data_IF_654569312946
#
_entry.id   IF_654569312946
#
_cell.length_a   1.000
_cell.length_b   1.000
_cell.length_c   1.000
_cell.angle_alpha   90.00
_cell.angle_beta   90.00
_cell.angle_gamma   90.00
#
_symmetry.space_group_name_H-M   'P 1'
#
loop_
_entity.id
_entity.type
_entity.pdbx_description
1 polymer ?
#
# COMPACT_ATOMS: atom_id res chain seq x y z
N UNK A 1 -8.61 18.33 -49.93
CA UNK A 1 -9.97 17.97 -49.03
C UNK A 1 -9.34 16.51 -48.19
N UNK A 2 -8.68 16.59 -47.46
CA UNK A 2 -8.48 15.88 -46.75
C UNK A 2 -9.75 14.83 -45.78
N UNK A 3 -10.02 13.69 -45.93
CA UNK A 3 -11.11 12.90 -45.43
C UNK A 3 -10.13 12.54 -43.77
N UNK A 4 -11.02 12.95 -43.05
CA UNK A 4 -10.42 12.66 -41.82
C UNK A 4 -11.49 11.73 -41.46
N UNK A 5 -11.08 10.29 -40.39
CA UNK A 5 -11.63 9.18 -39.98
C UNK A 5 -12.41 9.60 -38.82
N UNK A 6 -13.57 9.26 -39.39
CA UNK A 6 -15.21 9.47 -38.58
C UNK A 6 -14.96 8.71 -36.70
N UNK A 7 -14.34 9.99 -36.03
CA UNK A 7 -14.47 9.21 -34.94
C UNK A 7 -15.99 9.07 -34.40
N UNK A 8 -16.70 8.21 -35.32
CA UNK A 8 -18.06 7.66 -34.32
C UNK A 8 -17.78 7.00 -32.85
N UNK A 9 -17.75 7.85 -32.18
CA UNK A 9 -17.79 6.79 -30.54
C UNK A 9 -18.20 7.81 -29.34
N UNK A 10 -18.57 9.11 -29.53
CA UNK A 10 -18.84 10.00 -28.37
C UNK A 10 -19.87 10.32 -28.56
N UNK A 11 -21.15 9.82 -28.34
CA UNK A 11 -22.41 10.38 -28.59
C UNK A 11 -23.33 9.29 -28.00
N UNK A 12 -22.98 8.43 -27.15
CA UNK A 12 -24.69 7.52 -26.67
C UNK A 12 -24.94 8.85 -25.41
N UNK A 13 -26.22 8.73 -25.92
CA UNK A 13 -27.03 8.91 -24.65
C UNK A 13 -27.13 8.38 -23.52
N UNK A 14 -26.81 9.25 -22.41
CA UNK A 14 -26.76 8.24 -20.77
C UNK A 14 -27.73 7.64 -20.61
N UNK A 15 -27.85 6.10 -20.96
CA UNK A 15 -28.36 5.14 -20.53
C UNK A 15 -28.26 4.27 -19.04
N UNK A 16 -29.70 4.16 -18.56
CA UNK A 16 -29.44 3.61 -16.73
C UNK A 16 -29.21 2.40 -16.44
N UNK A 17 -28.52 2.34 -15.43
CA UNK A 17 -28.49 0.65 -15.28
C UNK A 17 -29.19 -0.28 -15.56
N UNK A 18 -29.33 -1.42 -15.87
CA UNK A 18 -30.00 -2.37 -16.18
C UNK A 18 -30.93 -2.81 -14.88
N UNK A 19 -30.23 -3.21 -13.61
CA UNK A 19 -30.72 -3.48 -12.63
C UNK A 19 -30.96 -2.43 -11.61
N UNK A 20 -30.89 -0.64 -12.13
CA UNK A 20 -31.04 -0.03 -10.83
C UNK A 20 -31.41 1.04 -12.18
N UNK A 21 -32.68 1.10 -12.62
CA UNK A 21 -33.12 2.19 -13.50
C UNK A 21 -33.27 3.28 -12.83
N UNK A 22 -33.28 3.76 -12.05
CA UNK A 22 -33.36 5.27 -10.98
C UNK A 22 -31.73 5.83 -11.37
N UNK A 23 -30.64 5.19 -12.08
CA UNK A 23 -29.43 5.35 -12.12
C UNK A 23 -28.89 5.67 -13.44
N UNK A 24 -28.11 6.86 -13.33
CA UNK A 24 -27.74 6.59 -15.09
C UNK A 24 -26.17 6.23 -14.92
N UNK A 25 -25.60 5.97 -16.14
CA UNK A 25 -24.69 4.98 -16.55
C UNK A 25 -24.11 5.20 -17.37
N UNK A 26 -22.73 5.68 -18.16
CA UNK A 26 -21.89 5.59 -19.17
C UNK A 26 -21.19 4.52 -19.16
N UNK A 27 -21.03 3.45 -18.32
CA UNK A 27 -20.10 2.04 -18.42
C UNK A 27 -21.01 0.61 -18.64
N UNK A 28 -20.49 -0.01 -19.86
CA UNK A 28 -21.32 -1.19 -20.18
C UNK A 28 -20.26 -2.28 -19.75
N UNK A 29 -21.17 -3.02 -19.62
CA UNK A 29 -21.06 -4.61 -19.23
C UNK A 29 -20.00 -5.45 -21.09
N UNK A 30 -18.67 -5.37 -20.89
CA UNK A 30 -17.69 -5.97 -21.49
C UNK A 30 -18.25 -7.26 -22.28
N UNK A 31 -19.45 -8.20 -21.82
CA UNK A 31 -19.82 -9.58 -22.57
C UNK A 31 -21.35 -9.29 -22.85
N UNK A 32 -21.85 -8.32 -22.51
CA UNK A 32 -23.49 -8.20 -22.80
C UNK A 32 -23.47 -6.99 -23.32
N UNK A 33 -23.22 -5.73 -23.40
CA UNK A 33 -23.07 -4.34 -23.55
C UNK A 33 -23.77 -3.24 -22.72
N UNK A 34 -24.75 -4.25 -22.00
CA UNK A 34 -25.58 -3.94 -20.96
C UNK A 34 -24.88 -2.69 -20.13
N UNK A 35 -25.72 -1.77 -19.91
CA UNK A 35 -25.29 -0.54 -18.76
C UNK A 35 -25.57 -0.65 -17.43
N UNK A 36 -24.29 -0.67 -16.74
CA UNK A 36 -24.05 -0.50 -15.70
C UNK A 36 -23.48 0.43 -14.50
N UNK A 37 -24.53 0.42 -13.23
CA UNK A 37 -23.77 1.58 -12.56
C UNK A 37 -22.72 0.93 -11.91
N UNK A 38 -22.17 1.69 -10.88
CA UNK A 38 -20.77 1.36 -10.24
C UNK A 38 -21.13 0.12 -9.42
N UNK A 39 -21.92 -0.20 -8.80
CA UNK A 39 -22.30 -1.01 -7.95
C UNK A 39 -22.61 -2.30 -8.74
N UNK A 40 -23.13 -2.70 -9.74
CA UNK A 40 -23.44 -3.65 -10.76
C UNK A 40 -21.97 -3.90 -11.63
N UNK A 41 -21.08 -3.11 -11.56
CA UNK A 41 -19.48 -3.49 -12.29
C UNK A 41 -19.02 -4.48 -11.12
N UNK A 42 -18.77 -5.77 -11.94
CA UNK A 42 -18.20 -6.86 -11.04
C UNK A 42 -16.72 -6.66 -12.46
N UNK A 43 -15.47 -6.26 -11.65
CA UNK A 43 -14.42 -6.05 -12.29
C UNK A 43 -13.66 -7.91 -12.37
N UNK A 44 -13.52 -8.33 -13.35
CA UNK A 44 -12.37 -8.93 -13.52
C UNK A 44 -11.05 -9.03 -14.30
N UNK A 45 -9.85 -9.46 -14.59
CA UNK A 45 -8.65 -9.39 -14.38
C UNK A 45 -8.19 -8.73 -15.89
N UNK A 46 -9.73 -9.04 -16.94
CA UNK A 46 -9.55 -8.43 -18.11
C UNK A 46 -10.91 -7.15 -18.49
N UNK A 47 -11.21 -6.03 -17.71
CA UNK A 47 -12.09 -5.89 -17.84
C UNK A 47 -13.07 -5.59 -16.75
N UNK A 48 -14.53 -5.31 -17.36
CA UNK A 48 -15.67 -5.42 -16.06
C UNK A 48 -16.81 -6.08 -16.99
N UNK A 49 -18.04 -6.89 -16.08
CA UNK A 49 -18.60 -7.64 -16.48
C UNK A 49 -20.19 -7.23 -15.38
N UNK A 50 -21.32 -7.62 -16.00
CA UNK A 50 -22.16 -6.98 -15.56
C UNK A 50 -22.64 -8.89 -14.09
N UNK A 51 -23.41 -8.77 -13.35
CA UNK A 51 -23.67 -9.83 -12.30
C UNK A 51 -24.09 -10.51 -12.83
N UNK A 52 -24.87 -10.72 -14.09
CA UNK A 52 -25.72 -11.89 -14.54
C UNK A 52 -24.39 -12.37 -15.57
N UNK A 53 -23.77 -11.78 -15.84
CA UNK A 53 -22.31 -12.37 -16.83
C UNK A 53 -21.71 -12.76 -15.86
N UNK A 54 -21.25 -12.11 -15.02
CA UNK A 54 -20.23 -13.08 -14.00
C UNK A 54 -20.94 -14.21 -13.47
N UNK A 55 -22.10 -14.52 -13.55
CA UNK A 55 -22.71 -15.95 -12.63
C UNK A 55 -22.82 -16.72 -13.62
N UNK A 56 -22.77 -16.96 -14.87
CA UNK A 56 -22.74 -17.22 -16.01
C UNK A 56 -21.12 -17.29 -16.27
N UNK A 57 -20.13 -16.67 -16.12
CA UNK A 57 -19.14 -17.47 -15.80
C UNK A 57 -18.69 -17.99 -15.14
N UNK A 58 -19.12 -17.98 -13.91
CA UNK A 58 -18.52 -18.86 -13.00
C UNK A 58 -20.08 -20.20 -12.24
N UNK A 59 -20.30 -20.94 -13.46
CA UNK A 59 -21.05 -21.61 -13.55
C UNK A 59 -22.41 -21.24 -12.09
N UNK A 60 -22.87 -20.32 -12.73
CA UNK A 60 -24.40 -19.86 -11.46
C UNK A 60 -23.69 -19.30 -9.91
N UNK A 61 -22.54 -19.55 -9.68
CA UNK A 61 -22.00 -18.69 -8.50
C UNK A 61 -22.29 -17.08 -8.93
N UNK A 62 -23.15 -17.36 -7.31
CA UNK A 62 -23.22 -15.05 -7.06
C UNK A 62 -21.85 -14.53 -7.28
N UNK A 63 -21.89 -13.28 -7.81
CA UNK A 63 -20.41 -12.61 -7.56
C UNK A 63 -20.67 -12.44 -5.96
N UNK A 64 -19.27 -12.71 -5.19
CA UNK A 64 -18.95 -12.29 -3.83
C UNK A 64 -19.52 -10.42 -3.64
N UNK A 65 -20.46 -10.55 -2.69
CA UNK A 65 -20.68 -9.45 -2.12
C UNK A 65 -19.62 -8.61 -0.96
N UNK A 66 -18.93 -8.42 -1.70
CA UNK A 66 -17.72 -7.63 -0.52
C UNK A 66 -18.15 -7.02 0.23
N UNK A 67 -18.67 -6.34 1.39
CA UNK A 67 -18.69 -5.23 1.61
C UNK A 67 -17.86 -4.06 0.80
N UNK A 68 -18.41 -2.98 0.96
CA UNK A 68 -18.12 -1.53 0.46
C UNK A 68 -16.69 -1.36 1.20
N UNK A 69 -16.35 -1.60 2.67
CA UNK A 69 -15.24 -1.29 3.60
C UNK A 69 -14.70 -2.27 3.43
N UNK A 70 -14.47 -3.80 2.58
CA UNK A 70 -13.49 -4.78 3.31
C UNK A 70 -13.02 -4.68 1.24
N UNK A 71 -13.60 -4.10 0.42
CA UNK A 71 -13.07 -3.39 -0.71
C UNK A 71 -12.31 -2.44 -0.50
N UNK A 72 -12.47 -1.55 0.17
CA UNK A 72 -11.55 -0.22 0.08
C UNK A 72 -10.63 0.09 1.22
N UNK A 73 -10.68 -0.87 2.55
CA UNK A 73 -10.04 -0.99 3.43
C UNK A 73 -8.25 -0.99 2.98
N UNK A 74 -7.86 -0.38 2.98
CA UNK A 74 -6.20 -1.02 3.27
C UNK A 74 -5.36 -1.23 4.63
N UNK A 75 -4.74 -2.23 4.98
CA UNK A 75 -3.90 -2.69 5.98
C UNK A 75 -3.05 -0.85 6.49
N UNK A 76 -2.69 -0.69 5.51
CA UNK A 76 -2.42 0.90 5.68
C UNK A 76 -2.81 2.10 7.18
N UNK A 77 -4.44 2.12 6.80
CA UNK A 77 -5.16 3.17 7.92
C UNK A 77 -5.58 2.05 8.81
N UNK A 78 -5.18 0.98 9.04
CA UNK A 78 -4.94 0.15 10.21
C UNK A 78 -3.92 0.31 11.08
N UNK A 79 -2.83 0.85 10.31
CA UNK A 79 -1.55 0.99 10.97
C UNK A 79 -1.70 2.71 11.25
N UNK A 80 -2.00 3.47 10.49
CA UNK A 80 -2.46 4.40 11.25
C UNK A 80 -3.00 5.09 12.13
N UNK A 81 -4.23 4.20 11.99
CA UNK A 81 -5.09 3.96 13.43
C UNK A 81 -4.50 3.94 14.36
N UNK A 82 -4.01 2.58 14.70
CA UNK A 82 -2.97 2.41 15.62
C UNK A 82 -1.72 3.61 16.34
N UNK A 83 -1.35 4.02 15.14
CA UNK A 83 -0.49 4.96 15.99
C UNK A 83 -0.69 6.25 16.42
N UNK A 84 -2.22 6.64 15.46
CA UNK A 84 -2.99 7.80 16.42
C UNK A 84 -3.44 7.55 17.70
N UNK A 85 -4.17 5.77 17.90
CA UNK A 85 -4.47 5.62 19.26
C UNK A 85 -3.32 5.81 20.33
N UNK A 86 -2.35 4.91 19.86
CA UNK A 86 -0.76 4.79 20.61
C UNK A 86 -0.91 6.37 21.03
N UNK A 87 -0.61 7.28 20.25
CA UNK A 87 -0.02 8.82 20.35
C UNK A 87 -1.39 9.33 21.11
N UNK A 88 -2.46 8.85 20.96
CA UNK A 88 -3.50 9.42 22.18
C UNK A 88 -3.36 8.78 23.87
N UNK A 89 -2.99 7.84 23.66
CA UNK A 89 -2.81 7.35 24.98
C UNK A 89 -1.03 7.52 25.50
N UNK A 90 -0.35 7.87 24.71
CA UNK A 90 0.71 8.81 25.29
C UNK A 90 0.53 10.07 26.19
N UNK A 91 -0.47 10.26 25.61
CA UNK A 91 -0.81 11.51 26.36
C UNK A 91 -1.91 11.93 27.28
N UNK A 92 -2.44 10.85 27.49
CA UNK A 92 -3.41 10.66 28.17
C UNK A 92 -2.70 10.34 29.54
N UNK A 93 -2.14 8.75 29.64
CA UNK A 93 -1.88 8.39 30.23
C UNK A 93 -0.49 8.95 31.10
N UNK A 94 -0.19 8.63 32.51
CA UNK A 94 0.53 9.70 33.28
C UNK A 94 1.71 8.92 32.89
N UNK A 95 2.73 9.80 33.53
CA UNK A 95 4.67 9.03 34.05
C UNK A 95 5.22 9.23 32.28
N UNK A 96 4.61 8.80 31.56
CA UNK A 96 5.29 8.66 29.98
C UNK A 96 5.16 6.98 30.14
N UNK A 97 4.49 6.52 31.24
CA UNK A 97 4.15 5.29 30.96
C UNK A 97 4.67 4.20 29.47
N UNK A 98 3.41 4.56 28.23
CA UNK A 98 3.02 4.45 26.93
C UNK A 98 4.78 4.40 26.11
N UNK A 99 4.86 5.63 26.71
CA UNK A 99 6.28 6.01 25.50
C UNK A 99 7.30 4.83 26.40
N UNK A 100 7.50 4.96 27.55
CA UNK A 100 8.60 3.93 27.97
C UNK A 100 8.63 2.47 27.66
N UNK A 101 7.38 2.27 27.83
CA UNK A 101 7.56 0.61 27.46
C UNK A 101 7.56 0.41 26.27
N UNK A 102 6.89 1.17 24.79
CA UNK A 102 7.04 1.30 23.81
C UNK A 102 8.67 1.18 23.36
N UNK A 103 9.79 2.90 23.87
CA UNK A 103 10.89 2.76 23.09
C UNK A 103 11.59 2.23 23.05
N UNK A 104 11.94 2.14 21.99
CA UNK A 104 13.59 1.35 21.50
C UNK A 104 14.70 1.95 22.39
N UNK A 105 15.18 0.49 23.20
CA UNK A 105 16.46 1.19 23.95
C UNK A 105 17.43 -0.29 24.15
N UNK A 106 18.39 0.12 23.23
CA UNK A 106 19.73 -1.03 23.42
C UNK A 106 19.70 -1.86 24.52
N UNK A 107 20.26 -1.14 26.18
CA UNK A 107 19.95 -1.81 26.84
C UNK A 107 19.11 -2.98 27.60
N UNK A 108 17.50 -2.16 27.65
CA UNK A 108 16.47 -3.05 27.79
C UNK A 108 16.42 -4.24 26.76
N UNK A 109 16.57 -3.82 25.28
CA UNK A 109 16.40 -5.26 24.44
C UNK A 109 17.56 -6.31 24.75
N UNK A 110 18.51 -5.75 25.34
CA UNK A 110 20.08 -6.43 26.01
C UNK A 110 19.18 -7.61 27.38
N UNK A 111 18.67 -7.27 28.02
CA UNK A 111 18.12 -7.62 29.13
C UNK A 111 16.27 -8.90 28.62
N UNK A 112 16.20 -8.33 27.37
CA UNK A 112 15.09 -9.77 26.88
C UNK A 112 13.94 -9.03 26.49
N UNK A 113 14.09 -7.70 26.61
CA UNK A 113 12.74 -6.65 25.99
C UNK A 113 12.77 -6.57 24.57
N UNK A 114 12.39 -7.60 24.16
CA UNK A 114 12.36 -7.56 22.40
C UNK A 114 11.50 -7.22 21.88
N UNK A 115 10.43 -7.22 22.64
CA UNK A 115 9.12 -6.63 22.12
C UNK A 115 8.93 -4.97 21.44
N UNK A 116 10.31 -4.55 22.32
CA UNK A 116 10.59 -3.24 21.51
C UNK A 116 11.22 -3.14 20.36
N UNK A 117 11.78 -4.12 19.32
CA UNK A 117 12.08 -4.48 18.08
C UNK A 117 10.76 -4.28 17.48
N UNK A 118 9.89 -4.25 18.11
CA UNK A 118 8.48 -4.04 17.83
C UNK A 118 7.75 -2.65 17.38
N UNK A 119 7.70 -2.57 18.79
CA UNK A 119 6.61 -1.43 19.88
C UNK A 119 7.55 -0.26 19.27
N UNK A 120 8.54 0.58 19.28
CA UNK A 120 8.99 1.63 19.26
C UNK A 120 8.62 1.86 17.63
N UNK A 121 8.31 1.09 16.28
CA UNK A 121 7.99 1.65 15.41
C UNK A 121 6.00 2.88 15.48
N UNK A 122 5.54 2.36 16.65
CA UNK A 122 3.85 2.63 17.21
C UNK A 122 4.17 3.95 18.47
N UNK A 123 5.05 3.95 19.02
CA UNK A 123 5.44 5.32 19.53
C UNK A 123 6.03 6.23 18.94
N UNK A 124 5.39 7.60 19.45
CA UNK A 124 6.26 8.92 18.66
C UNK A 124 6.28 9.92 19.86
N UNK A 125 7.26 10.50 19.65
CA UNK A 125 7.70 12.13 20.21
C UNK A 125 6.64 12.74 20.79
N UNK A 126 6.50 12.91 22.64
CA UNK A 126 5.78 13.53 22.88
C UNK A 126 5.70 15.19 23.12
N UNK A 127 6.54 15.83 22.98
CA UNK A 127 7.57 16.88 22.92
C UNK A 127 7.06 17.85 21.15
N UNK A 128 7.05 16.70 19.99
CA UNK A 128 6.94 17.04 19.06
C UNK A 128 5.62 16.19 18.28
N UNK A 129 4.53 16.63 18.17
CA UNK A 129 3.16 16.36 17.59
C UNK A 129 3.46 16.34 15.59
N UNK A 130 4.50 16.94 15.33
CA UNK A 130 4.98 16.78 13.94
C UNK A 130 5.48 15.91 13.46
N UNK A 131 6.31 14.98 14.45
CA UNK A 131 6.75 14.19 14.41
C UNK A 131 5.43 12.83 14.25
N UNK A 132 4.78 12.37 14.20
CA UNK A 132 3.36 11.58 13.91
C UNK A 132 3.06 12.26 13.03
N UNK A 133 2.57 13.36 12.73
CA UNK A 133 1.95 13.58 11.47
C UNK A 133 2.98 13.55 10.45
N UNK A 134 4.14 13.88 10.00
CA UNK A 134 4.78 13.10 8.93
C UNK A 134 4.75 12.07 8.77
N UNK A 135 4.91 11.24 9.74
CA UNK A 135 5.35 9.77 9.63
C UNK A 135 3.84 9.24 8.96
N UNK A 136 2.76 9.87 9.15
CA UNK A 136 1.52 9.35 9.25
C UNK A 136 1.08 9.71 7.38
N UNK A 137 1.60 10.72 6.93
CA UNK A 137 1.45 11.45 6.30
C UNK A 137 2.25 10.53 4.88
N UNK A 138 3.64 10.16 5.22
CA UNK A 138 4.75 9.29 4.43
C UNK A 138 3.89 7.78 4.36
N UNK A 139 3.41 7.11 5.24
CA UNK A 139 2.63 6.07 5.51
C UNK A 139 1.56 5.90 5.01
N UNK A 140 0.60 7.01 4.78
CA UNK A 140 -0.69 7.14 3.77
C UNK A 140 0.02 6.95 2.48
N UNK A 141 0.59 7.70 2.06
CA UNK A 141 1.29 8.10 0.59
C UNK A 141 1.99 6.50 -0.06
N UNK A 142 2.78 6.23 0.56
CA UNK A 142 3.91 4.53 0.13
C UNK A 142 2.94 3.98 0.51
N UNK A 143 2.13 3.23 1.84
CA UNK A 143 1.35 2.48 2.22
C UNK A 143 0.50 1.93 1.41
N UNK A 144 -0.57 2.89 0.65
CA UNK A 144 -1.41 2.50 0.23
C UNK A 144 -0.58 1.99 -1.36
N UNK A 145 0.00 3.25 -1.74
CA UNK A 145 0.57 2.56 -3.32
C UNK A 145 1.33 1.34 -2.85
N UNK A 146 1.86 0.98 -2.10
CA UNK A 146 2.51 -0.32 -2.10
C UNK A 146 1.60 -1.14 -2.18
N UNK A 147 0.79 -1.34 -0.92
CA UNK A 147 -0.29 -2.26 -0.38
C UNK A 147 -1.22 -2.71 -1.80
N UNK A 148 -1.35 -1.70 -2.81
CA UNK A 148 -1.99 -2.17 -4.45
C UNK A 148 -0.53 -2.95 -5.28
N UNK A 149 0.36 -2.65 -4.98
CA UNK A 149 1.36 -3.11 -6.17
C UNK A 149 1.63 -4.71 -5.35
N UNK A 150 1.84 -4.78 -4.19
CA UNK A 150 2.31 -5.97 -3.36
C UNK A 150 0.83 -7.04 -2.58
N UNK A 151 0.39 -6.48 -2.75
CA UNK A 151 -1.03 -7.06 -1.93
C UNK A 151 -0.94 -6.75 -0.30
N UNK A 152 -1.98 -7.02 0.38
CA UNK A 152 -2.00 -6.28 1.83
C UNK A 152 -1.08 -7.14 2.70
N UNK A 153 -0.47 -8.50 2.36
CA UNK A 153 0.06 -9.25 3.45
C UNK A 153 1.23 -8.70 3.22
N UNK A 154 1.80 -9.30 1.75
CA UNK A 154 3.12 -8.97 1.65
C UNK A 154 4.05 -7.12 2.07
N UNK A 155 2.25 -6.54 2.01
CA UNK A 155 2.95 -5.05 2.57
C UNK A 155 3.46 -5.09 4.18
N UNK A 156 2.24 -5.72 4.63
CA UNK A 156 2.35 -5.86 6.75
C UNK A 156 3.42 -6.41 6.40
N UNK A 157 3.76 -7.61 5.77
CA UNK A 157 5.30 -8.47 6.15
C UNK A 157 6.41 -7.61 5.66
N UNK A 158 6.39 -6.90 4.85
CA UNK A 158 7.69 -5.49 4.57
C UNK A 158 7.55 -4.86 5.80
N UNK A 159 6.39 -4.31 5.97
CA UNK A 159 6.68 -3.02 6.60
C UNK A 159 7.16 -3.67 8.30
N UNK A 160 6.45 -4.89 8.71
CA UNK A 160 6.91 -4.80 10.00
C UNK A 160 8.74 -5.89 9.66
N UNK A 161 9.28 -6.23 8.77
CA UNK A 161 10.23 -6.49 8.76
C UNK A 161 11.07 -5.43 8.83
N UNK A 162 10.90 -4.37 7.90
CA UNK A 162 11.61 -2.75 7.68
C UNK A 162 11.25 -2.28 9.61
N UNK A 163 10.56 -2.35 10.08
CA UNK A 163 10.31 -1.97 11.73
C UNK A 163 11.04 -2.71 12.66
N UNK A 164 11.35 -4.30 12.64
CA UNK A 164 12.36 -4.79 13.03
C UNK A 164 13.59 -5.00 12.46
N UNK A 165 13.83 -4.59 11.43
CA UNK A 165 15.47 -3.98 11.01
C UNK A 165 16.16 -2.98 11.36
N UNK A 166 15.09 -1.62 11.09
CA UNK A 166 15.15 -0.74 12.21
C UNK A 166 15.56 -0.66 13.69
N UNK A 167 14.53 -1.47 14.24
CA UNK A 167 14.85 -1.71 15.96
C UNK A 167 16.70 -2.13 16.23
N UNK A 168 16.89 -3.61 15.17
CA UNK A 168 17.73 -3.99 15.08
C UNK A 168 19.06 -3.32 14.69
N UNK A 169 18.96 -2.46 13.91
CA UNK A 169 19.90 -1.07 13.94
C UNK A 169 20.40 -0.68 14.45
N UNK A 170 19.18 0.37 15.57
CA UNK A 170 19.75 1.08 16.64
C UNK A 170 20.15 0.16 17.87
N UNK A 171 19.71 -0.89 17.58
CA UNK A 171 20.82 -1.81 19.15
C UNK A 171 22.12 -2.25 18.80
N UNK A 172 22.79 -2.33 17.39
CA UNK A 172 23.80 -2.30 16.52
C UNK A 172 24.48 -1.17 16.72
N UNK A 173 24.11 -0.02 16.27
CA UNK A 173 25.01 1.05 15.88
C UNK A 173 24.07 2.57 17.03
N UNK A 174 23.76 2.49 17.74
CA UNK A 174 22.77 3.44 18.57
C UNK A 174 22.53 2.82 19.66
N UNK A 175 23.00 2.01 19.95
CA UNK A 175 23.03 0.99 21.61
C UNK A 175 22.27 1.93 22.75
N UNK A 176 23.06 2.92 23.17
CA UNK A 176 22.63 4.09 24.45
C UNK A 176 21.33 5.02 23.77
N UNK A 177 21.24 5.46 22.88
CA UNK A 177 20.37 6.04 22.43
C UNK A 177 18.93 5.59 22.21
N UNK A 178 17.58 6.07 22.71
CA UNK A 178 16.77 5.52 22.17
C UNK A 178 15.72 6.00 20.86
N UNK A 179 15.14 5.29 20.19
CA UNK A 179 14.31 5.42 19.09
C UNK A 179 13.02 4.96 19.04
N UNK A 180 11.89 6.05 18.54
CA UNK A 180 10.61 6.02 18.82
C UNK A 180 10.12 6.68 17.10
N UNK A 181 8.80 6.12 16.58
CA UNK A 181 8.49 6.11 15.75
C UNK A 181 8.45 5.81 14.47
N UNK A 182 7.19 5.48 13.51
CA UNK A 182 7.08 4.73 12.46
C UNK A 182 8.31 5.01 11.12
N UNK A 183 8.86 5.88 10.88
CA UNK A 183 9.83 6.26 9.85
C UNK A 183 10.73 4.86 9.88
N UNK A 184 11.32 3.70 10.99
CA UNK A 184 11.76 3.22 10.21
C UNK A 184 10.97 1.71 9.39
N UNK A 185 10.10 1.99 9.98
CA UNK A 185 8.99 0.98 8.82
C UNK A 185 8.56 1.61 7.42
N UNK A 186 8.34 3.37 7.44
CA UNK A 186 8.33 4.24 6.34
C UNK A 186 9.73 4.51 5.39
N UNK A 187 10.77 4.31 5.82
CA UNK A 187 11.85 4.22 5.37
C UNK A 187 12.06 2.36 4.69
N UNK A 188 11.62 1.53 5.21
CA UNK A 188 11.38 0.51 4.41
C UNK A 188 10.36 0.10 3.31
N UNK A 189 9.48 0.93 3.21
CA UNK A 189 8.27 1.38 2.37
C UNK A 189 9.61 2.20 1.08
N UNK A 190 10.17 3.06 1.53
CA UNK A 190 11.05 3.65 0.52
C UNK A 190 11.87 2.26 0.10
N UNK A 191 12.81 1.38 0.67
CA UNK A 191 13.32 0.45 0.14
C UNK A 191 12.72 -0.58 -0.75
N UNK A 192 11.29 -0.84 -0.58
CA UNK A 192 10.58 -1.46 -0.98
C UNK A 192 9.77 -1.06 -2.63
N UNK A 193 9.86 0.39 -2.17
CA UNK A 193 9.21 0.92 -3.63
C UNK A 193 10.43 0.98 -4.77
N UNK A 194 11.87 1.60 -4.38
CA UNK A 194 13.05 1.47 -5.30
C UNK A 194 13.18 0.03 -5.65
N UNK A 195 12.95 -1.09 -4.82
CA UNK A 195 13.16 -2.31 -5.47
C UNK A 195 12.16 -2.49 -6.91
N UNK A 196 10.67 -2.36 -6.34
CA UNK A 196 9.84 -2.36 -7.54
C UNK A 196 9.86 -1.31 -8.56
N UNK A 197 10.47 -0.27 -8.46
CA UNK A 197 11.08 0.39 -9.95
C UNK A 197 11.91 0.09 -10.35
N UNK A 198 12.71 -0.17 -9.77
CA UNK A 198 13.58 -1.19 -10.48
C UNK A 198 13.55 -2.23 -11.14
N UNK A 199 12.49 -3.68 -10.74
CA UNK A 199 12.23 -4.79 -11.61
C UNK A 199 11.32 -4.48 -12.63
N UNK A 200 10.38 -3.64 -12.20
CA UNK A 200 10.17 -2.69 -13.51
C UNK A 200 10.31 -2.33 -14.47
N UNK A 201 11.77 -1.73 -14.34
CA UNK A 201 12.59 -1.08 -15.81
C UNK A 201 11.81 0.33 -15.55
N UNK A 202 11.48 1.12 -14.33
CA UNK A 202 10.66 2.64 -14.52
C UNK A 202 11.94 2.85 -13.68
N UNK A 203 13.08 3.19 -14.94
CA UNK A 203 14.31 4.30 -14.35
C UNK A 203 14.21 5.49 -14.22
N UNK A 204 13.38 6.18 -14.89
CA UNK A 204 12.93 7.67 -14.52
C UNK A 204 12.13 8.25 -13.27
N UNK A 205 11.18 7.34 -13.31
CA UNK A 205 10.80 7.39 -12.24
C UNK A 205 11.82 6.73 -10.75
N UNK A 206 12.29 5.81 -11.17
CA UNK A 206 13.28 5.59 -9.76
C UNK A 206 14.43 6.76 -9.65
N UNK A 207 15.12 7.31 -10.49
CA UNK A 207 15.71 8.58 -10.32
C UNK A 207 14.87 9.84 -9.65
N UNK A 208 14.09 10.06 -10.10
CA UNK A 208 13.11 10.62 -9.09
C UNK A 208 13.03 10.85 -7.98
N UNK A 209 12.65 9.01 -7.77
CA UNK A 209 12.22 9.02 -6.27
C UNK A 209 13.71 8.93 -5.01
N UNK A 210 14.83 8.84 -6.04
CA UNK A 210 16.26 9.00 -5.33
C UNK A 210 16.67 10.63 -4.53
N UNK A 211 15.86 11.39 -5.89
CA UNK A 211 16.65 12.72 -6.04
C UNK A 211 15.58 13.26 -4.32
N UNK A 212 14.06 12.46 -4.61
CA UNK A 212 13.30 13.22 -3.34
C UNK A 212 13.90 12.34 -1.87
N UNK A 213 13.84 11.29 -2.29
CA UNK A 213 14.55 10.48 -0.80
C UNK A 213 15.94 10.90 0.05
N UNK A 214 16.74 11.28 -1.69
CA UNK A 214 18.01 11.73 -0.45
C UNK A 214 17.99 13.69 -0.54
N UNK A 215 16.92 14.24 -0.71
CA UNK A 215 16.67 15.50 0.11
C UNK A 215 15.75 15.58 1.16
N UNK A 216 15.23 14.05 1.72
CA UNK A 216 14.45 14.09 2.93
C UNK A 216 15.77 13.54 3.93
N UNK A 217 16.48 12.55 3.32
CA UNK A 217 17.81 12.12 3.69
C UNK A 217 18.57 13.39 4.50
N UNK A 218 19.02 14.00 3.23
CA UNK A 218 19.79 15.17 3.77
C UNK A 218 18.66 16.12 5.20
N UNK A 219 18.13 16.52 4.60
CA UNK A 219 16.79 17.02 5.99
C UNK A 219 17.24 16.94 7.18
N UNK A 220 16.83 15.28 7.23
CA UNK A 220 17.11 14.53 8.19
C UNK A 220 18.63 14.90 9.13
N UNK A 221 19.69 14.68 8.56
CA UNK A 221 20.72 15.52 9.44
C UNK A 221 21.03 16.37 9.81
N UNK A 222 19.77 17.36 9.48
CA UNK A 222 19.76 18.88 10.50
C UNK A 222 19.30 18.29 11.09
N UNK A 223 18.36 17.63 12.21
CA UNK A 223 17.57 17.36 12.95
C UNK A 223 18.35 15.95 14.04
N UNK A 224 18.80 17.14 15.59
CA UNK A 224 19.78 16.34 16.39
C UNK A 224 19.11 14.73 16.58
N UNK A 225 17.28 14.67 16.85
CA UNK A 225 16.80 13.71 17.02
C UNK A 225 16.19 12.79 16.80
N UNK A 226 16.66 12.30 15.26
CA UNK A 226 16.30 11.50 14.37
C UNK A 226 17.35 10.31 14.26
N UNK A 227 16.51 9.02 14.34
CA UNK A 227 18.08 7.96 14.47
C UNK A 227 17.88 7.54 13.42
N UNK A 228 19.40 8.14 12.52
CA UNK A 228 19.73 7.80 11.05
C UNK A 228 20.37 5.87 11.40
N UNK A 229 20.38 5.54 12.30
CA UNK A 229 20.65 4.36 12.51
C UNK A 229 19.55 3.43 12.13
N UNK A 230 18.18 3.65 12.98
CA UNK A 230 16.58 3.31 12.40
C UNK A 230 16.75 3.89 11.06
N UNK A 231 16.28 4.56 10.77
CA UNK A 231 16.17 4.68 9.19
C UNK A 231 16.91 3.77 8.14
N UNK A 232 18.00 4.09 8.19
CA UNK A 232 19.03 3.22 7.58
C UNK A 232 18.87 1.41 7.57
N UNK A 233 18.55 1.28 8.56
CA UNK A 233 17.97 -0.11 9.26
C UNK A 233 17.00 -0.36 8.37
N UNK A 234 15.70 0.56 8.49
CA UNK A 234 14.42 0.28 7.97
C UNK A 234 14.55 0.26 6.47
N UNK A 235 15.25 1.33 5.87
CA UNK A 235 15.73 1.23 4.37
C UNK A 235 15.86 -0.38 3.53
N UNK A 236 17.29 -0.77 4.53
CA UNK A 236 17.55 -2.01 4.42
C UNK A 236 17.27 -2.91 4.01
N UNK A 237 16.20 -3.74 5.07
CA UNK A 237 15.50 -4.51 5.65
C UNK A 237 14.43 -4.51 4.94
N UNK A 238 13.88 -3.29 4.30
CA UNK A 238 12.86 -3.53 3.50
C UNK A 238 12.57 -3.81 1.92
N UNK A 239 14.29 -2.66 1.55
CA UNK A 239 14.56 -3.61 0.25
C UNK A 239 14.38 -5.06 -0.02
N UNK A 240 15.21 -5.14 1.34
CA UNK A 240 15.78 -7.05 1.42
C UNK A 240 14.49 -7.90 1.48
N UNK A 241 13.66 -7.50 2.79
CA UNK A 241 12.00 -8.42 2.43
C UNK A 241 11.45 -8.38 1.34
N UNK A 242 11.20 -7.17 0.63
CA UNK A 242 11.34 -7.05 -1.02
C UNK A 242 11.73 -7.95 -1.70
N UNK A 243 13.08 -8.10 -2.13
CA UNK A 243 13.61 -9.06 -2.87
C UNK A 243 13.38 -10.36 -2.46
N UNK A 244 13.37 -10.72 -1.56
CA UNK A 244 12.88 -11.92 -0.69
C UNK A 244 12.05 -12.64 -1.19
N UNK A 245 11.13 -11.86 -0.78
CA UNK A 245 9.40 -11.91 -1.05
C UNK A 245 8.48 -12.05 -2.64
N UNK A 246 9.15 -11.05 -2.85
CA UNK A 246 8.86 -10.83 -4.48
C UNK A 246 8.72 -12.27 -5.76
N UNK A 247 9.62 -13.09 -5.71
CA UNK A 247 9.50 -14.01 -6.07
C UNK A 247 8.42 -15.34 -5.70
N UNK A 248 7.76 -15.33 -4.63
CA UNK A 248 6.61 -15.80 -4.30
C UNK A 248 5.45 -15.08 -4.06
N UNK A 249 5.29 -13.80 -4.38
CA UNK A 249 4.20 -12.85 -4.71
C UNK A 249 3.39 -13.34 -6.30
N UNK A 250 2.58 -14.10 -6.60
CA UNK A 250 1.84 -14.47 -7.50
C UNK A 250 1.83 -12.95 -8.73
N UNK A 251 2.75 -13.20 -9.80
CA UNK A 251 2.24 -12.34 -10.79
C UNK A 251 0.56 -12.37 -11.01
N UNK A 252 0.25 -11.05 -10.91
CA UNK A 252 -1.36 -10.90 -12.16
C UNK A 252 -1.03 -11.91 -12.75
N UNK A 253 -1.49 -12.92 -13.21
CA UNK A 253 -1.26 -13.92 -14.56
C UNK A 253 -1.16 -13.04 -15.76
N UNK A 254 -0.73 -12.78 -16.23
CA UNK A 254 -0.84 -12.13 -17.49
C UNK A 254 -1.65 -12.51 -18.17
N UNK A 255 -3.00 -11.70 -18.08
CA UNK A 255 -4.10 -11.76 -19.12
C UNK A 255 -3.48 -11.78 -20.37
N UNK A 256 -4.12 -12.75 -20.91
CA UNK A 256 -4.09 -13.25 -22.13
C UNK A 256 -4.45 -11.73 -22.70
N UNK A 257 -3.96 -11.64 -23.88
CA UNK A 257 -4.34 -10.18 -24.66
C UNK A 257 -5.72 -10.04 -24.69
N UNK A 258 -6.36 -9.24 -24.42
CA UNK A 258 -8.08 -9.32 -25.15
C UNK A 258 -8.51 -9.90 -26.27
N UNK A 259 -8.70 -10.81 -25.98
CA UNK A 259 -9.64 -11.58 -27.71
C UNK A 259 -9.93 -10.71 -28.57
N UNK A 260 -8.95 -10.64 -29.76
CA UNK A 260 -9.03 -9.77 -30.76
C UNK A 260 -9.95 -9.74 -31.63
N UNK A 261 -10.66 -10.52 -31.72
CA UNK A 261 -12.17 -11.00 -32.28
C UNK A 261 -13.43 -11.77 -31.49
N UNK A 262 -14.67 -11.03 -31.70
CA UNK A 262 -15.45 -11.67 -30.78
C UNK A 262 -15.97 -13.30 -30.87
N UNK A 263 -14.95 -13.95 -32.17
CA UNK A 263 -15.27 -15.09 -31.87
C UNK A 263 -14.42 -16.19 -31.17
N UNK A 264 -13.30 -15.23 -31.17
CA UNK A 264 -12.64 -15.72 -29.61
C UNK A 264 -13.29 -15.98 -27.84
N UNK A 265 -14.21 -14.78 -28.03
CA UNK A 265 -15.06 -14.94 -26.57
C UNK A 265 -15.82 -15.96 -26.95
N UNK A 266 -16.36 -16.02 -27.93
CA UNK A 266 -17.24 -17.13 -27.73
C UNK A 266 -17.09 -18.78 -27.76
N UNK A 267 -15.67 -18.73 -27.95
CA UNK A 267 -14.88 -20.35 -27.87
C UNK A 267 -14.52 -20.82 -26.89
N UNK A 268 -14.71 -19.69 -25.54
CA UNK A 268 -14.29 -20.60 -24.03
C UNK A 268 -12.85 -20.94 -23.68
N UNK A 269 -11.71 -20.06 -24.49
CA UNK A 269 -10.47 -21.31 -24.37
C UNK A 269 -10.05 -20.10 -23.94
N UNK A 270 -10.05 -19.64 -22.48
CA UNK A 270 -9.21 -18.47 -21.76
C UNK A 270 -9.10 -18.94 -20.35
#
# INVERSE_FOLDING_TARGET
>A
MENFPNYAGYGQSPTVCVNHPDRVSYAQCGRCNRTVCGECQVALDVGMVCPDCYRDLNGGASSPKRSFIARHWHITYTLILINVVVYGLQQIIPFRWVHNLGMMSGPRVHHGEYYRLITHGFVHSQTDPMHLVWNMIYLFIFGVSLERMMGRWTFLFVYMAATVGAGCSVYLFSYYRGAVGASGGVYGLYGAFFVLLLLRKQKDTARLFILLMGIDVVQSLFHPNISHAGHFGGLVSGALATLLIIPFVKKPESSNPPPQSPQQWLNGRY
#
